data_IF_061878684679
#
_entry.id   IF_061878684679
#
_cell.length_a   1.000
_cell.length_b   1.000
_cell.length_c   1.000
_cell.angle_alpha   90.00
_cell.angle_beta   90.00
_cell.angle_gamma   90.00
#
_symmetry.space_group_name_H-M   'P 1'
#
loop_
_entity.id
_entity.type
_entity.pdbx_description
1 polymer ?
#
# COMPACT_ATOMS: atom_id res chain seq x y z
N UNK A 1 -9.53 11.35 2.82
CA UNK A 1 -8.53 10.34 3.47
C UNK A 1 -9.46 10.14 4.60
N UNK A 2 -9.41 8.68 5.08
CA UNK A 2 -10.42 8.05 5.91
C UNK A 2 -9.74 7.49 7.32
N UNK A 3 -10.57 7.39 8.40
CA UNK A 3 -9.96 6.87 9.48
C UNK A 3 -11.39 6.99 10.23
N UNK A 4 -11.16 6.17 11.42
CA UNK A 4 -11.71 5.26 12.49
C UNK A 4 -12.33 6.27 13.39
N UNK A 5 -10.73 7.15 13.78
CA UNK A 5 -11.17 8.10 14.41
C UNK A 5 -11.27 9.78 14.18
N UNK A 6 -12.10 10.32 14.53
CA UNK A 6 -12.40 11.58 14.73
C UNK A 6 -11.29 12.48 15.15
N UNK A 7 -10.62 12.12 16.30
CA UNK A 7 -9.24 13.15 16.69
C UNK A 7 -8.85 12.89 15.59
N UNK A 8 -8.07 11.66 14.94
CA UNK A 8 -6.97 11.38 13.93
C UNK A 8 -7.36 12.25 12.88
N UNK A 9 -8.95 12.44 12.18
CA UNK A 9 -9.30 13.02 10.63
C UNK A 9 -9.07 14.37 11.69
N UNK A 10 -9.16 15.21 12.61
CA UNK A 10 -9.04 16.59 12.98
C UNK A 10 -7.20 17.06 12.87
N UNK A 11 -6.42 15.97 13.35
CA UNK A 11 -4.89 16.46 13.17
C UNK A 11 -4.42 16.55 11.86
N UNK A 12 -5.18 14.98 10.85
CA UNK A 12 -4.77 15.39 9.85
C UNK A 12 -5.49 16.52 8.68
N UNK A 13 -6.50 16.78 9.28
CA UNK A 13 -6.88 18.05 8.09
C UNK A 13 -6.83 19.16 8.75
N UNK A 14 -6.00 19.73 10.08
CA UNK A 14 -5.41 20.82 10.68
C UNK A 14 -3.99 20.68 10.36
N UNK A 15 -3.52 19.81 10.24
CA UNK A 15 -1.89 19.59 8.94
C UNK A 15 -2.00 20.11 7.48
N UNK A 16 -2.92 19.26 7.37
CA UNK A 16 -3.24 19.62 5.48
C UNK A 16 -3.50 21.17 5.49
N UNK A 17 -4.49 21.96 6.08
CA UNK A 17 -4.68 23.47 6.16
C UNK A 17 -3.30 24.08 6.51
N UNK A 18 -2.64 23.66 7.60
CA UNK A 18 -1.12 24.36 7.43
C UNK A 18 -0.41 24.24 6.61
N UNK A 19 0.05 23.10 5.40
CA UNK A 19 0.56 22.82 4.75
C UNK A 19 0.00 23.39 2.93
N UNK A 20 -1.45 23.48 2.66
CA UNK A 20 -2.05 24.01 1.77
C UNK A 20 -3.36 24.66 1.92
N UNK A 21 -3.04 25.60 2.74
CA UNK A 21 -4.35 26.61 2.98
C UNK A 21 -5.57 26.38 2.17
N UNK A 22 -5.53 26.51 0.75
CA UNK A 22 -5.93 27.01 -0.41
C UNK A 22 -6.82 25.32 -0.79
N UNK A 23 -6.34 24.17 -0.05
CA UNK A 23 -6.92 22.70 -0.87
C UNK A 23 -8.01 22.39 0.33
N UNK A 24 -8.78 21.92 -0.72
CA UNK A 24 -10.10 21.41 0.29
C UNK A 24 -10.04 19.59 0.39
N UNK A 25 -9.76 19.60 1.70
CA UNK A 25 -9.45 17.65 2.10
C UNK A 25 -10.67 17.28 2.23
N UNK A 26 -11.23 16.30 1.31
CA UNK A 26 -12.37 15.74 1.83
C UNK A 26 -11.92 14.45 2.97
N UNK A 27 -12.50 14.21 4.42
CA UNK A 27 -11.74 13.74 5.24
C UNK A 27 -13.50 12.87 5.54
N UNK A 28 -12.96 11.59 5.91
CA UNK A 28 -14.22 10.76 5.97
C UNK A 28 -14.17 9.64 6.87
N UNK A 29 -15.56 9.78 8.48
CA UNK A 29 -15.25 8.91 9.27
C UNK A 29 -15.88 7.59 8.88
N UNK A 30 -14.76 6.63 8.72
CA UNK A 30 -15.12 5.12 8.85
C UNK A 30 -13.76 4.50 8.91
N UNK A 31 -14.42 2.58 8.48
CA UNK A 31 -13.20 1.87 8.20
C UNK A 31 -12.64 1.82 6.95
N UNK A 32 -11.73 1.86 6.68
CA UNK A 32 -10.33 1.64 5.19
C UNK A 32 -11.43 1.92 4.25
N UNK A 33 -11.55 0.93 3.00
CA UNK A 33 -12.27 1.03 1.88
C UNK A 33 -13.96 1.50 2.16
N UNK A 34 -14.80 1.07 3.20
CA UNK A 34 -15.99 1.13 3.11
C UNK A 34 -16.48 2.59 3.14
N UNK A 35 -15.19 3.58 3.31
CA UNK A 35 -15.96 4.88 3.15
C UNK A 35 -15.77 5.05 1.52
N UNK A 36 -15.23 4.44 0.32
CA UNK A 36 -15.37 4.64 -0.93
C UNK A 36 -16.25 4.31 -1.75
N UNK A 37 -16.72 4.54 -2.88
CA UNK A 37 -17.74 3.92 -3.89
C UNK A 37 -16.74 3.24 -4.83
N UNK A 38 -17.11 2.48 -5.38
CA UNK A 38 -16.52 1.54 -6.68
C UNK A 38 -16.01 2.80 -7.61
N UNK A 39 -15.05 2.62 -7.78
CA UNK A 39 -14.47 3.21 -9.25
C UNK A 39 -14.00 4.90 -8.69
N UNK A 40 -14.41 5.28 -7.31
CA UNK A 40 -14.02 6.52 -7.14
C UNK A 40 -12.65 7.22 -7.32
N UNK A 41 -11.79 6.71 -7.14
CA UNK A 41 -9.79 7.28 -6.76
C UNK A 41 -9.94 5.94 -7.75
N UNK A 42 -8.38 6.14 -8.32
CA UNK A 42 -7.37 5.61 -8.87
C UNK A 42 -6.11 5.19 -7.83
N UNK A 43 -6.15 5.65 -6.95
CA UNK A 43 -5.06 4.93 -6.32
C UNK A 43 -5.23 5.01 -4.81
N UNK A 44 -5.05 4.34 -4.03
CA UNK A 44 -5.26 4.03 -2.26
C UNK A 44 -3.95 4.28 -1.80
N UNK A 45 -3.73 4.59 -0.68
CA UNK A 45 -2.23 4.32 -0.14
C UNK A 45 -2.72 4.16 1.34
N UNK A 46 -2.28 2.83 1.71
CA UNK A 46 -2.57 1.98 3.02
C UNK A 46 -1.37 2.27 3.65
N UNK A 47 -1.37 3.14 4.88
CA UNK A 47 0.26 3.28 5.38
C UNK A 47 0.03 3.35 6.92
N UNK A 48 0.73 2.66 7.53
CA UNK A 48 1.24 2.44 9.08
C UNK A 48 0.28 1.94 9.71
N UNK A 49 -0.05 0.76 9.69
CA UNK A 49 -1.09 -0.33 9.69
C UNK A 49 -0.12 -1.75 9.57
N UNK A 50 -0.69 -2.64 10.16
CA UNK A 50 -0.37 -4.38 10.23
C UNK A 50 -0.72 -5.06 8.94
N UNK A 51 0.10 -5.82 8.28
CA UNK A 51 -0.44 -6.48 6.96
C UNK A 51 -1.71 -7.31 6.98
N UNK A 52 -1.89 -8.04 8.50
CA UNK A 52 -3.18 -8.68 8.55
C UNK A 52 -4.57 -7.96 8.29
N UNK A 53 -4.35 -6.44 9.12
CA UNK A 53 -5.39 -5.60 8.73
C UNK A 53 -5.26 -5.02 7.38
N UNK A 54 -4.42 -5.15 6.72
CA UNK A 54 -4.58 -4.51 5.40
C UNK A 54 -5.12 -5.55 4.12
N UNK A 55 -4.76 -6.75 4.24
CA UNK A 55 -5.77 -8.08 3.91
C UNK A 55 -6.91 -7.96 4.14
N UNK A 56 -7.14 -7.78 5.40
CA UNK A 56 -8.50 -7.55 6.15
C UNK A 56 -9.45 -6.92 5.12
N UNK A 57 -8.74 -5.51 5.04
CA UNK A 57 -9.63 -4.60 4.32
C UNK A 57 -9.26 -4.87 2.91
N UNK A 58 -8.49 -5.14 2.16
CA UNK A 58 -8.47 -6.04 0.80
C UNK A 58 -9.76 -6.65 0.77
N UNK A 59 -9.77 -7.67 1.40
CA UNK A 59 -10.69 -9.20 1.12
C UNK A 59 -12.37 -9.01 1.85
N UNK A 60 -12.27 -7.37 2.29
CA UNK A 60 -13.66 -7.17 2.68
C UNK A 60 -14.46 -6.82 1.90
N UNK A 61 -14.39 -6.61 0.39
CA UNK A 61 -15.48 -6.49 -0.70
C UNK A 61 -13.78 -6.63 -1.85
N UNK A 62 -13.87 -7.95 -1.94
CA UNK A 62 -12.70 -7.92 -3.04
C UNK A 62 -13.45 -7.12 -4.26
N UNK A 63 -14.41 -7.08 -5.26
CA UNK A 63 -14.73 -6.76 -6.37
C UNK A 63 -14.65 -5.40 -6.15
N UNK A 64 -15.54 -4.49 -5.16
CA UNK A 64 -14.52 -3.03 -5.20
C UNK A 64 -13.82 -2.96 -4.75
N UNK A 65 -12.80 -3.90 -4.45
CA UNK A 65 -11.13 -3.67 -4.14
C UNK A 65 -10.81 -3.35 -5.44
N UNK A 66 -10.88 -4.22 -5.98
CA UNK A 66 -10.77 -4.46 -7.88
C UNK A 66 -11.04 -3.40 -8.91
N UNK A 67 -11.53 -2.53 -8.34
CA UNK A 67 -12.02 -1.43 -9.29
C UNK A 67 -11.35 -0.16 -8.97
N UNK A 68 -10.33 0.01 -7.80
CA UNK A 68 -9.23 0.51 -8.12
C UNK A 68 -7.98 -0.13 -8.54
N UNK A 69 -7.38 1.08 -9.11
CA UNK A 69 -6.51 0.57 -10.52
C UNK A 69 -4.95 0.03 -9.70
N UNK A 70 -4.73 1.23 -8.11
CA UNK A 70 -3.19 1.26 -7.71
C UNK A 70 -3.38 0.87 -6.73
N UNK A 71 -2.54 0.51 -5.55
CA UNK A 71 -2.12 0.58 -4.30
C UNK A 71 -0.75 0.71 -3.70
N UNK A 72 -0.87 1.54 -2.70
CA UNK A 72 1.11 1.92 -2.16
C UNK A 72 0.45 1.76 -0.96
N UNK A 73 1.29 0.18 -0.28
CA UNK A 73 1.02 -0.12 0.86
C UNK A 73 2.15 0.08 1.66
N UNK A 74 2.42 0.36 2.64
CA UNK A 74 3.48 0.44 3.96
C UNK A 74 2.71 -0.53 4.73
N UNK A 75 3.16 -1.44 5.07
CA UNK A 75 3.03 -2.70 6.24
C UNK A 75 4.30 -2.24 7.58
N UNK A 76 3.41 -2.32 8.46
CA UNK A 76 4.40 -2.50 10.01
C UNK A 76 5.07 -3.73 10.04
N UNK A 77 4.80 -4.71 9.91
CA UNK A 77 4.94 -6.28 10.45
C UNK A 77 4.69 -6.63 9.08
N UNK A 78 4.90 -8.24 9.12
CA UNK A 78 4.13 -8.87 7.89
C UNK A 78 4.27 -9.15 7.29
N UNK A 79 5.36 -8.19 6.52
CA UNK A 79 4.98 -8.37 4.65
C UNK A 79 5.17 -9.60 4.28
N UNK A 80 5.83 -10.63 4.49
CA UNK A 80 5.50 -11.76 4.27
C UNK A 80 3.72 -12.21 3.71
N UNK A 81 3.17 -12.15 4.44
CA UNK A 81 2.02 -12.76 4.97
C UNK A 81 1.03 -11.78 3.81
N UNK A 82 1.49 -10.36 3.77
CA UNK A 82 0.78 -9.44 2.66
C UNK A 82 1.46 -9.87 1.39
N UNK A 83 2.75 -9.99 1.22
CA UNK A 83 3.47 -10.24 -0.63
C UNK A 83 2.48 -11.62 -0.51
N UNK A 84 2.28 -12.65 0.18
CA UNK A 84 1.80 -14.19 -0.33
C UNK A 84 0.43 -13.61 -0.51
N UNK A 85 -0.53 -13.04 -0.11
CA UNK A 85 -1.78 -13.12 0.01
C UNK A 85 -2.49 -12.08 -1.30
N UNK A 86 -1.51 -11.06 -1.63
CA UNK A 86 -1.31 -10.73 -3.02
C UNK A 86 -1.38 -11.38 -3.81
N UNK A 87 0.15 -12.09 -4.12
CA UNK A 87 0.07 -13.15 -5.23
C UNK A 87 -1.32 -14.35 -5.55
N UNK A 88 -1.37 -14.92 -4.11
CA UNK A 88 -2.60 -15.67 -4.21
C UNK A 88 -3.92 -15.07 -4.79
N UNK A 89 -4.09 -13.55 -4.76
CA UNK A 89 -5.12 -13.07 -5.73
C UNK A 89 -5.30 -12.34 -6.89
N UNK A 90 -3.35 -12.46 -7.02
CA UNK A 90 -3.75 -12.38 -9.13
C UNK A 90 -3.95 -10.79 -8.77
N UNK A 91 -3.29 -9.79 -7.41
CA UNK A 91 -2.64 -8.39 -7.59
C UNK A 91 -1.04 -8.30 -8.03
N UNK A 92 -0.68 -8.01 -8.80
CA UNK A 92 0.43 -7.54 -9.26
C UNK A 92 1.03 -6.27 -8.59
N UNK A 93 2.62 -6.70 -8.20
CA UNK A 93 3.56 -5.61 -7.13
C UNK A 93 4.35 -5.50 -8.40
N UNK A 94 4.08 -4.09 -8.70
CA UNK A 94 5.12 -3.31 -9.31
C UNK A 94 6.29 -2.83 -8.86
N UNK A 95 5.90 -2.73 -7.96
CA UNK A 95 7.57 -1.70 -7.17
C UNK A 95 7.63 -2.14 -5.97
N UNK A 96 8.63 -2.00 -5.45
CA UNK A 96 9.36 -2.65 -4.00
C UNK A 96 9.94 -1.29 -3.28
N UNK A 97 10.10 -0.90 -2.18
CA UNK A 97 11.19 0.20 -1.89
C UNK A 97 11.06 0.55 -0.93
N UNK A 98 12.44 0.69 -0.37
CA UNK A 98 12.71 0.34 1.33
C UNK A 98 13.17 2.54 1.56
N UNK A 99 12.76 2.83 2.76
CA UNK A 99 12.18 4.24 3.11
C UNK A 99 13.06 4.23 4.63
N UNK A 100 14.19 5.03 4.88
CA UNK A 100 14.98 5.15 6.48
C UNK A 100 14.05 6.46 6.73
N UNK A 101 13.49 6.13 7.87
CA UNK A 101 12.57 7.14 8.57
C UNK A 101 13.28 6.76 10.18
N UNK A 102 14.48 7.94 10.16
CA UNK A 102 14.83 8.22 11.54
C UNK A 102 16.01 6.63 11.62
N UNK A 103 15.04 5.76 12.91
CA UNK A 103 16.06 4.56 12.57
C UNK A 103 15.17 3.03 12.21
N UNK A 104 14.50 4.01 11.69
CA UNK A 104 13.24 2.74 10.88
C UNK A 104 13.68 2.76 9.18
N UNK A 105 13.46 1.33 9.04
CA UNK A 105 13.08 1.19 7.35
C UNK A 105 11.54 1.03 7.04
N UNK A 106 11.30 1.77 6.47
CA UNK A 106 9.57 0.79 5.90
C UNK A 106 9.61 0.78 4.10
N UNK A 107 9.10 -0.18 4.23
CA UNK A 107 8.58 -1.04 3.53
C UNK A 107 7.14 -0.62 2.63
N UNK A 108 7.49 -0.31 1.51
CA UNK A 108 6.73 0.31 0.68
C UNK A 108 6.23 -0.96 -0.81
N UNK A 109 5.50 -1.07 -0.76
CA UNK A 109 4.56 -2.00 -2.19
C UNK A 109 4.02 -0.96 -2.89
N UNK A 110 4.00 -0.94 -4.09
CA UNK A 110 3.13 -0.47 -5.06
C UNK A 110 2.87 -1.81 -6.03
N UNK A 111 1.20 -1.56 -5.56
CA UNK A 111 0.80 -2.84 -6.35
C UNK A 111 -1.02 -2.38 -7.10
N UNK A 112 -0.76 -3.05 -8.16
CA UNK A 112 -1.78 -2.61 -9.25
C UNK A 112 -2.74 -4.02 -9.41
N UNK A 113 -4.25 -3.68 -9.45
CA UNK A 113 -5.30 -4.66 -9.65
C UNK A 113 -5.63 -5.56 -10.96
N UNK A 114 -4.89 -4.94 -11.92
CA UNK A 114 -5.03 -5.18 -13.64
C UNK A 114 -3.52 -6.25 -13.48
N UNK A 115 -3.92 -6.82 -14.32
CA UNK A 115 -2.24 -7.57 -14.93
C UNK A 115 -1.73 -6.62 -15.46
N UNK A 116 -0.76 -6.31 -15.65
CA UNK A 116 -0.41 -5.73 -16.41
C UNK A 116 -0.22 -6.27 -17.94
N UNK A 117 -0.60 -6.33 -18.98
CA UNK A 117 -0.64 -6.81 -20.32
C UNK A 117 0.66 -6.54 -20.38
N UNK A 118 1.69 -7.94 -20.99
CA UNK A 118 3.18 -7.96 -21.09
C UNK A 118 3.96 -6.54 -21.66
N UNK A 119 3.23 -5.71 -21.80
CA UNK A 119 3.85 -4.43 -22.13
C UNK A 119 4.27 -3.04 -20.85
N UNK A 120 4.33 -3.77 -20.17
CA UNK A 120 4.99 -2.48 -18.89
C UNK A 120 6.52 -2.72 -17.98
N UNK A 121 7.06 -3.73 -18.33
CA UNK A 121 8.01 -4.15 -18.02
C UNK A 121 9.15 -3.45 -18.61
N UNK A 122 9.34 -2.20 -19.45
CA UNK A 122 10.33 -1.58 -20.63
C UNK A 122 10.35 -0.45 -20.45
N UNK A 123 10.24 0.36 -19.47
CA UNK A 123 10.68 1.74 -19.39
C UNK A 123 10.68 1.95 -17.72
N UNK A 124 11.83 1.41 -17.10
CA UNK A 124 12.69 1.85 -15.84
C UNK A 124 13.24 1.12 -14.94
N UNK A 125 13.23 0.22 -15.48
CA UNK A 125 14.43 -0.75 -14.27
C UNK A 125 15.83 -1.19 -14.94
N UNK A 126 17.11 -0.11 -14.99
CA UNK A 126 17.93 -0.38 -15.24
C UNK A 126 18.24 -0.83 -13.51
N UNK A 127 18.34 -2.28 -13.07
CA UNK A 127 19.16 -2.77 -12.45
C UNK A 127 18.74 -4.21 -12.17
N UNK A 128 19.93 -5.04 -12.79
CA UNK A 128 19.61 -6.38 -12.43
C UNK A 128 19.23 -7.32 -11.07
N UNK A 129 18.39 -7.13 -10.52
CA UNK A 129 17.34 -8.09 -9.85
C UNK A 129 16.27 -8.29 -10.02
N UNK A 130 16.40 -9.12 -10.88
CA UNK A 130 15.27 -10.91 -10.69
C UNK A 130 15.19 -11.67 -9.07
N UNK A 131 13.77 -10.51 -8.81
CA UNK A 131 13.53 -11.10 -7.41
C UNK A 131 12.84 -12.82 -7.56
N UNK A 132 13.86 -13.60 -7.61
CA UNK A 132 13.20 -14.80 -7.75
C UNK A 132 12.66 -15.12 -6.32
N UNK A 133 12.17 -14.94 -5.85
CA UNK A 133 11.11 -14.98 -4.41
C UNK A 133 11.04 -16.47 -4.88
N UNK A 134 11.53 -16.95 -3.94
CA UNK A 134 11.90 -18.56 -3.82
C UNK A 134 10.80 -19.13 -2.56
N UNK A 135 10.05 -19.81 -2.76
CA UNK A 135 9.01 -20.11 -2.11
C UNK A 135 8.94 -20.09 -0.63
N UNK A 136 10.47 -20.13 0.15
CA UNK A 136 10.58 -20.49 1.27
C UNK A 136 10.87 -19.23 2.23
N UNK A 137 11.60 -18.25 2.14
CA UNK A 137 12.05 -17.29 2.64
C UNK A 137 11.05 -16.00 2.13
N UNK A 138 10.09 -15.74 2.98
CA UNK A 138 9.18 -14.30 3.18
C UNK A 138 9.41 -13.66 4.12
N UNK A 139 10.43 -13.90 5.01
CA UNK A 139 11.14 -12.95 5.61
C UNK A 139 12.49 -12.87 5.46
N UNK A 140 12.23 -11.51 5.29
CA UNK A 140 13.63 -10.50 4.58
C UNK A 140 14.45 -9.97 6.14
N UNK A 141 14.47 -10.59 6.77
CA UNK A 141 15.59 -9.97 7.74
C UNK A 141 17.05 -9.88 7.72
N UNK A 142 17.78 -10.93 6.75
CA UNK A 142 19.15 -10.37 6.37
C UNK A 142 19.63 -9.15 5.70
N UNK A 143 18.52 -8.52 5.28
CA UNK A 143 18.71 -7.40 4.06
C UNK A 143 19.17 -6.03 5.03
N UNK A 144 18.62 -5.97 6.28
CA UNK A 144 18.54 -4.85 7.24
C UNK A 144 19.55 -4.73 8.14
N UNK A 145 20.51 -5.70 7.82
CA UNK A 145 21.39 -5.82 8.88
C UNK A 145 23.15 -5.60 8.60
N UNK A 146 23.29 -5.10 7.52
CA UNK A 146 24.41 -4.69 6.96
C UNK A 146 24.61 -3.40 6.26
N UNK A 147 23.74 -2.44 7.20
CA UNK A 147 24.26 -1.18 6.75
C UNK A 147 24.22 0.21 7.48
#
# INVERSE_FOLDING_TARGET
MADISKGSLQKAKDNCKLSQPDFDFDCRLGDGLEVLQPHEVDTVVMAGMGALLIIEMLEWDIIKTRTYKKFILQPRNNLGELVKWLKDNNFNITNYDLVKEGKRICEILTVCTESAGENFYQSSCNADHELELDSAEYDFPDLIIEH
#
